data_IF_730832917504
#
_entry.id   IF_730832917504
#
_cell.length_a   1.000
_cell.length_b   1.000
_cell.length_c   1.000
_cell.angle_alpha   90.00
_cell.angle_beta   90.00
_cell.angle_gamma   90.00
#
_symmetry.space_group_name_H-M   'P 1'
#
loop_
_entity.id
_entity.type
_entity.pdbx_description
1 polymer ?
#
# COMPACT_ATOMS: atom_id res chain seq x y z
N UNK A 1 -15.99 -0.28 10.94
CA UNK A 1 -16.46 -0.84 9.50
C UNK A 1 -14.99 -1.45 8.91
N UNK A 2 -15.14 -2.67 8.37
CA UNK A 2 -13.92 -3.06 7.25
C UNK A 2 -14.79 -3.61 6.47
N UNK A 3 -14.12 -3.47 5.05
CA UNK A 3 -14.52 -3.74 4.03
C UNK A 3 -13.32 -4.83 3.30
N UNK A 4 -13.62 -5.71 2.76
CA UNK A 4 -12.29 -6.51 2.19
C UNK A 4 -13.00 -6.80 0.53
N UNK A 5 -11.96 -6.76 -0.23
CA UNK A 5 -12.28 -6.66 -1.59
C UNK A 5 -10.67 -7.07 -2.45
N UNK A 6 -11.66 -7.00 -3.53
CA UNK A 6 -9.85 -7.56 -4.75
C UNK A 6 -9.03 -6.44 -4.81
N UNK A 7 -9.67 -5.31 -4.55
CA UNK A 7 -9.07 -4.10 -4.83
C UNK A 7 -9.39 -2.78 -4.78
N UNK A 8 -9.01 -1.82 -3.72
CA UNK A 8 -9.71 -0.30 -3.69
C UNK A 8 -10.79 0.17 -4.18
N UNK A 9 -11.28 0.53 -5.64
CA UNK A 9 -12.31 0.30 -5.43
C UNK A 9 -13.63 -0.47 -5.27
N UNK A 10 -13.03 -1.53 -5.44
CA UNK A 10 -13.95 -2.38 -4.75
C UNK A 10 -14.57 -2.34 -3.54
N UNK A 11 -13.53 -2.41 -2.29
CA UNK A 11 -13.78 -2.22 -0.85
C UNK A 11 -14.40 -0.72 -0.93
N UNK A 12 -14.63 0.32 -1.77
CA UNK A 12 -15.16 1.37 -1.42
C UNK A 12 -16.59 1.03 -1.67
N UNK A 13 -16.85 0.35 -2.84
CA UNK A 13 -18.50 0.15 -3.54
C UNK A 13 -18.73 -0.29 -2.44
N UNK A 14 -18.26 -1.52 -1.58
CA UNK A 14 -18.53 -2.50 -0.47
C UNK A 14 -19.20 -1.30 0.54
N UNK A 15 -18.27 -0.44 0.91
CA UNK A 15 -18.37 0.66 1.88
C UNK A 15 -19.82 0.95 1.61
N UNK A 16 -20.21 2.08 0.17
CA UNK A 16 -20.74 2.70 0.01
C UNK A 16 -22.65 1.65 -0.49
N UNK A 17 -22.19 0.78 -0.76
CA UNK A 17 -23.91 -0.13 -0.79
C UNK A 17 -23.76 -0.40 1.08
N UNK A 18 -23.06 -0.35 1.69
CA UNK A 18 -23.47 -0.94 3.44
C UNK A 18 -23.82 0.12 4.01
N UNK A 19 -23.36 1.21 3.95
CA UNK A 19 -23.95 2.54 4.52
C UNK A 19 -25.04 3.19 4.18
N UNK A 20 -25.67 2.49 2.86
CA UNK A 20 -26.95 2.80 2.06
C UNK A 20 -28.18 1.87 2.94
N UNK A 21 -27.66 0.62 2.85
CA UNK A 21 -28.54 -0.18 3.70
C UNK A 21 -28.50 0.04 4.92
N UNK A 22 -27.61 0.39 5.79
CA UNK A 22 -28.15 1.16 7.04
C UNK A 22 -29.12 2.15 7.15
N UNK A 23 -29.29 2.74 6.07
CA UNK A 23 -29.78 4.41 5.47
C UNK A 23 -30.94 3.58 5.44
N UNK A 24 -31.12 2.83 4.89
CA UNK A 24 -32.64 2.38 4.29
C UNK A 24 -33.21 0.90 5.85
N UNK A 25 -32.37 0.81 5.97
CA UNK A 25 -33.08 -0.02 7.27
C UNK A 25 -33.23 0.76 8.64
N UNK A 26 -33.03 1.79 8.48
CA UNK A 26 -33.08 2.82 10.23
C UNK A 26 -34.83 3.65 9.39
N UNK A 27 -34.91 4.00 7.90
CA UNK A 27 -35.47 5.05 7.56
C UNK A 27 -36.87 3.55 7.69
N UNK A 28 -36.73 2.88 7.09
CA UNK A 28 -37.48 1.67 7.09
C UNK A 28 -38.59 1.43 8.62
N UNK A 29 -37.96 1.06 9.41
CA UNK A 29 -38.43 1.78 10.47
C UNK A 29 -40.26 2.57 10.69
N UNK A 30 -39.58 3.44 10.13
CA UNK A 30 -40.84 4.33 9.92
C UNK A 30 -42.01 3.88 8.82
N UNK A 31 -42.26 2.66 8.06
CA UNK A 31 -42.58 2.67 7.46
C UNK A 31 -42.84 0.60 7.61
N UNK A 32 -43.33 0.32 9.09
CA UNK A 32 -43.14 -1.18 9.08
C UNK A 32 -42.29 -1.72 9.17
N UNK A 33 -41.06 -1.31 9.18
CA UNK A 33 -39.60 -2.55 8.82
C UNK A 33 -39.20 -2.75 8.06
N UNK A 34 -38.37 -3.17 7.78
CA UNK A 34 -37.06 -4.19 6.82
C UNK A 34 -38.30 -4.92 6.39
N UNK A 35 -38.09 -5.48 4.71
CA UNK A 35 -38.60 -6.40 4.01
C UNK A 35 -37.52 -6.87 3.03
N UNK A 36 -36.60 -7.36 4.06
CA UNK A 36 -35.08 -7.98 2.95
C UNK A 36 -35.91 -9.18 1.67
N UNK A 37 -35.11 -9.12 0.90
CA UNK A 37 -35.24 -10.04 -0.33
C UNK A 37 -35.31 -11.37 -0.45
N UNK A 38 -36.08 -12.29 -0.77
CA UNK A 38 -36.18 -13.99 -0.17
C UNK A 38 -35.12 -14.50 -1.03
N UNK A 39 -34.66 -15.60 -0.71
CA UNK A 39 -33.32 -16.15 -1.48
C UNK A 39 -33.86 -16.17 -3.10
N UNK A 40 -35.05 -16.49 -3.52
CA UNK A 40 -34.82 -16.52 -5.09
C UNK A 40 -35.05 -15.35 -5.56
N UNK A 41 -35.12 -14.00 -5.13
CA UNK A 41 -35.19 -12.68 -5.35
C UNK A 41 -33.33 -12.50 -5.74
N UNK A 42 -32.51 -12.83 -4.39
CA UNK A 42 -31.34 -12.80 -4.67
C UNK A 42 -30.87 -13.43 -5.48
N UNK A 43 -30.85 -14.72 -5.81
CA UNK A 43 -30.49 -15.79 -6.94
C UNK A 43 -31.18 -15.29 -8.47
N UNK A 44 -31.92 -14.56 -8.36
CA UNK A 44 -32.42 -14.26 -9.62
C UNK A 44 -31.24 -12.62 -10.13
N UNK A 45 -30.93 -11.83 -9.10
CA UNK A 45 -30.19 -10.46 -9.24
C UNK A 45 -28.58 -11.00 -9.55
N UNK A 46 -27.96 -12.08 -8.99
CA UNK A 46 -26.93 -12.63 -8.66
C UNK A 46 -26.74 -13.29 -10.07
N UNK A 47 -27.80 -13.67 -10.78
CA UNK A 47 -27.36 -14.68 -11.52
C UNK A 47 -27.73 -13.58 -13.41
N UNK A 48 -28.47 -12.39 -12.85
CA UNK A 48 -28.49 -11.59 -14.02
C UNK A 48 -27.48 -11.40 -14.51
N UNK A 49 -27.68 -11.51 -16.02
CA UNK A 49 -26.69 -10.97 -17.31
C UNK A 49 -25.93 -9.93 -16.71
N UNK A 50 -26.93 -8.48 -17.08
CA UNK A 50 -26.29 -7.64 -17.29
C UNK A 50 -25.62 -6.94 -15.63
N UNK A 51 -26.02 -7.26 -14.87
CA UNK A 51 -24.70 -7.06 -13.60
C UNK A 51 -23.71 -7.83 -13.64
N UNK A 52 -23.68 -8.99 -14.03
CA UNK A 52 -22.37 -10.04 -14.46
C UNK A 52 -21.54 -9.59 -15.26
N UNK A 53 -22.08 -8.40 -16.84
CA UNK A 53 -21.06 -7.55 -17.36
C UNK A 53 -20.40 -6.34 -16.41
N UNK A 54 -21.80 -5.91 -15.80
CA UNK A 54 -21.50 -4.72 -15.06
C UNK A 54 -19.84 -4.73 -14.31
N UNK A 55 -20.37 -5.66 -13.62
CA UNK A 55 -18.58 -6.41 -12.93
C UNK A 55 -17.52 -6.71 -13.26
N UNK A 56 -18.05 -7.48 -14.57
CA UNK A 56 -16.26 -7.77 -15.49
C UNK A 56 -16.12 -6.41 -16.13
N UNK A 57 -16.89 -5.32 -16.31
CA UNK A 57 -16.56 -4.02 -16.99
C UNK A 57 -15.95 -2.98 -16.02
N UNK A 58 -16.16 -3.05 -14.71
CA UNK A 58 -15.80 -2.19 -13.63
C UNK A 58 -14.45 -3.54 -13.32
N UNK A 59 -14.40 -4.48 -13.25
CA UNK A 59 -13.27 -5.34 -12.73
C UNK A 59 -11.95 -5.20 -13.75
N UNK A 60 -12.73 -4.46 -15.06
CA UNK A 60 -11.57 -5.06 -16.24
C UNK A 60 -10.81 -3.61 -17.13
N UNK A 61 -9.25 -4.11 -16.51
CA UNK A 61 -8.54 -3.41 -17.17
C UNK A 61 -7.33 -3.95 -17.85
N UNK A 62 -6.39 -3.74 -18.63
CA UNK A 62 -5.14 -4.62 -18.53
C UNK A 62 -4.39 -4.67 -17.39
N UNK A 63 -4.27 -6.28 -16.78
CA UNK A 63 -3.57 -6.38 -15.67
C UNK A 63 -2.01 -6.11 -15.80
N UNK A 64 -1.79 -5.15 -14.77
CA UNK A 64 -0.65 -5.00 -14.85
C UNK A 64 0.58 -6.03 -14.01
N UNK A 65 1.81 -5.67 -14.17
CA UNK A 65 2.59 -6.35 -13.82
C UNK A 65 2.45 -7.08 -11.94
N UNK A 66 2.13 -5.81 -11.55
CA UNK A 66 2.08 -6.05 -9.96
C UNK A 66 0.38 -5.63 -9.63
N UNK A 67 -0.32 -6.19 -10.64
CA UNK A 67 -1.35 -5.99 -10.03
C UNK A 67 -2.60 -6.27 -8.56
N UNK A 68 -2.84 -5.45 -7.73
CA UNK A 68 -3.34 -5.57 -6.43
C UNK A 68 -2.44 -5.80 -5.44
N UNK A 69 -0.97 -5.33 -6.00
CA UNK A 69 0.58 -5.42 -5.10
C UNK A 69 0.41 -4.63 -4.26
N UNK A 70 0.49 -4.58 -2.78
CA UNK A 70 0.65 -3.78 -1.86
C UNK A 70 1.96 -3.79 -1.71
N UNK A 71 2.83 -2.90 -2.08
CA UNK A 71 4.32 -1.93 -2.15
C UNK A 71 4.24 -0.81 -1.14
N UNK A 72 5.47 -1.19 -0.18
CA UNK A 72 6.13 0.14 0.52
C UNK A 72 7.18 0.46 -0.40
N UNK A 73 7.54 1.73 -1.01
CA UNK A 73 8.31 2.45 -0.96
C UNK A 73 9.23 3.88 -0.26
N UNK A 74 10.45 3.67 0.52
CA UNK A 74 11.04 4.30 1.42
C UNK A 74 11.87 5.36 0.88
N UNK A 75 11.52 6.27 1.53
CA UNK A 75 12.22 7.62 0.34
C UNK A 75 11.46 8.08 -0.59
N UNK A 76 10.37 7.77 -0.93
CA UNK A 76 9.54 7.79 -1.98
C UNK A 76 8.65 9.47 -2.06
N UNK A 77 9.05 10.44 -1.15
CA UNK A 77 8.37 11.72 -1.38
C UNK A 77 9.03 12.06 -3.05
N UNK A 78 10.45 12.03 -3.39
CA UNK A 78 11.15 12.47 -4.38
C UNK A 78 11.83 11.95 -4.83
N UNK A 79 12.39 12.18 -6.16
CA UNK A 79 13.69 11.41 -6.54
C UNK A 79 13.49 9.99 -7.09
N UNK A 80 14.61 9.25 -7.00
CA UNK A 80 14.60 7.53 -7.73
C UNK A 80 13.03 6.61 -6.52
N UNK A 81 12.69 6.73 -5.12
CA UNK A 81 11.89 6.54 -4.90
C UNK A 81 10.49 6.88 -5.50
N UNK A 82 10.31 8.24 -5.37
CA UNK A 82 9.14 8.73 -6.77
C UNK A 82 9.16 8.10 -7.60
N UNK A 83 9.72 8.06 -8.65
CA UNK A 83 9.87 7.19 -10.00
C UNK A 83 9.73 5.67 -9.88
N UNK A 84 10.34 5.23 -9.00
CA UNK A 84 9.87 4.17 -8.40
C UNK A 84 8.29 3.75 -8.03
N UNK A 85 7.47 4.47 -7.05
CA UNK A 85 5.95 4.25 -6.54
C UNK A 85 5.13 4.85 -8.03
N UNK A 86 5.76 5.96 -9.03
CA UNK A 86 5.10 5.66 -10.41
C UNK A 86 5.07 4.87 -11.77
N UNK A 87 6.35 4.63 -11.45
CA UNK A 87 5.70 2.93 -12.13
C UNK A 87 5.08 1.43 -11.74
N UNK A 88 5.51 2.02 -10.48
CA UNK A 88 4.80 0.81 -10.27
C UNK A 88 2.71 0.64 -9.88
N UNK A 89 2.89 2.16 -9.55
CA UNK A 89 1.38 2.87 -9.37
C UNK A 89 0.56 2.02 -10.89
N UNK A 90 1.25 2.70 -11.39
CA UNK A 90 0.91 2.36 -13.51
C UNK A 90 0.45 0.88 -13.64
N UNK A 91 1.32 0.43 -13.14
CA UNK A 91 1.37 -1.24 -13.22
C UNK A 91 0.39 -2.00 -11.81
N UNK A 92 -0.51 -1.36 -11.37
CA UNK A 92 -1.26 -1.89 -10.93
C UNK A 92 -1.30 -1.96 -9.12
N UNK A 93 -0.18 -1.85 -8.39
CA UNK A 93 0.27 -1.87 -7.10
C UNK A 93 -0.74 -0.78 -6.63
N UNK A 94 -1.02 -1.18 -5.48
CA UNK A 94 -1.13 -0.34 -4.12
C UNK A 94 0.15 0.43 -3.81
N UNK A 95 0.62 1.71 -3.78
CA UNK A 95 1.85 1.98 -2.95
C UNK A 95 1.51 3.11 -1.60
N UNK A 96 2.93 2.29 -0.82
CA UNK A 96 2.65 3.14 0.54
C UNK A 96 3.90 3.88 0.21
N UNK A 97 3.54 5.80 -0.04
CA UNK A 97 5.21 6.50 0.24
C UNK A 97 5.43 6.75 1.42
N UNK A 98 6.83 6.27 1.57
CA UNK A 98 7.05 6.16 3.02
C UNK A 98 8.08 7.48 3.03
N UNK A 99 8.15 8.76 3.62
CA UNK A 99 8.91 9.60 3.99
C UNK A 99 9.28 10.51 5.03
N UNK A 100 9.99 11.06 5.10
CA UNK A 100 10.11 12.04 6.42
C UNK A 100 9.14 13.43 6.26
N UNK A 101 9.58 14.01 5.05
CA UNK A 101 8.74 14.88 4.28
C UNK A 101 7.06 14.83 3.94
N UNK A 102 6.35 15.17 4.92
CA UNK A 102 5.22 15.01 4.99
C UNK A 102 4.48 15.69 4.17
N UNK A 103 4.38 17.05 4.10
CA UNK A 103 4.12 17.75 2.72
C UNK A 103 4.65 17.36 1.30
N UNK A 104 5.86 16.90 1.18
CA UNK A 104 6.20 16.77 -0.74
C UNK A 104 5.38 15.20 -0.21
N UNK A 105 5.49 14.05 0.51
CA UNK A 105 4.88 13.07 0.62
C UNK A 105 3.42 12.56 0.17
N UNK A 106 2.51 13.79 0.94
CA UNK A 106 1.35 13.73 0.95
C UNK A 106 0.73 13.91 -0.60
N UNK A 107 1.63 15.41 -1.51
CA UNK A 107 1.76 15.94 -2.92
C UNK A 107 1.77 14.51 -3.48
N UNK A 108 2.82 13.90 -2.88
CA UNK A 108 3.49 12.47 -4.45
C UNK A 108 2.12 11.41 -4.53
N UNK A 109 1.68 11.11 -3.13
CA UNK A 109 0.73 10.51 -3.03
C UNK A 109 -0.71 10.57 -4.06
N UNK A 110 -0.76 12.05 -3.81
CA UNK A 110 -2.14 12.63 -4.70
C UNK A 110 -1.77 12.44 -5.59
N UNK A 111 -0.39 12.95 -6.11
CA UNK A 111 -0.17 12.92 -7.36
C UNK A 111 -0.41 11.09 -7.73
N UNK A 112 -0.17 10.47 -7.79
CA UNK A 112 0.09 9.25 -7.84
C UNK A 112 -1.04 8.37 -7.77
N UNK A 113 -2.03 8.89 -6.93
CA UNK A 113 -3.66 8.70 -7.07
C UNK A 113 -4.42 9.49 -8.40
N UNK A 114 -3.93 10.39 -9.15
CA UNK A 114 -4.24 10.92 -10.04
C UNK A 114 -3.74 9.89 -11.41
N UNK A 115 -2.99 8.76 -11.27
CA UNK A 115 -2.44 7.96 -12.45
C UNK A 115 -2.88 6.50 -11.83
N UNK A 116 -3.87 6.38 -10.61
CA UNK A 116 -4.23 5.16 -10.07
C UNK A 116 -5.76 4.80 -11.14
N UNK A 117 -5.81 3.33 -11.13
CA UNK A 117 -7.29 2.86 -11.54
C UNK A 117 -8.05 2.46 -10.93
N UNK A 118 -7.79 0.94 -10.28
CA UNK A 118 -8.73 0.75 -9.22
C UNK A 118 -7.72 0.55 -7.75
N UNK A 119 -5.94 0.55 -7.81
CA UNK A 119 -5.59 0.90 -7.10
C UNK A 119 -5.07 2.38 -6.41
N UNK A 120 -4.62 2.12 -5.37
CA UNK A 120 -4.12 3.58 -4.52
C UNK A 120 -2.88 3.80 -4.25
N UNK A 121 -2.52 5.42 -3.92
CA UNK A 121 -1.78 5.61 -3.14
C UNK A 121 -1.78 6.12 -1.53
N UNK A 122 -0.67 5.52 -0.90
CA UNK A 122 -1.36 6.54 0.56
C UNK A 122 0.26 7.10 1.04
N UNK A 123 0.23 7.94 1.80
CA UNK A 123 1.16 8.54 2.64
C UNK A 123 1.32 7.94 4.06
N UNK A 124 2.66 7.98 4.29
CA UNK A 124 3.20 7.50 5.98
C UNK A 124 3.79 8.22 6.19
N UNK A 125 3.77 9.00 6.79
CA UNK A 125 5.09 9.85 7.72
C UNK A 125 6.22 8.79 8.11
N UNK A 126 7.36 8.35 7.85
CA UNK A 126 8.13 7.44 8.37
C UNK A 126 9.80 7.85 8.31
N UNK A 127 10.41 7.40 9.91
CA UNK A 127 11.72 7.37 9.74
C UNK A 127 12.38 6.52 9.73
N UNK A 128 13.10 5.82 8.38
CA UNK A 128 13.69 4.21 8.62
C UNK A 128 15.06 3.86 9.73
N UNK A 129 15.13 5.04 10.46
CA UNK A 129 15.83 5.04 11.46
C UNK A 129 15.32 4.62 12.57
N UNK A 130 13.99 4.86 12.75
CA UNK A 130 13.09 4.19 13.54
C UNK A 130 12.35 3.41 13.88
N UNK A 131 12.55 2.57 14.81
CA UNK A 131 11.53 1.22 14.75
C UNK A 131 10.20 1.76 15.37
N UNK A 132 9.86 2.23 16.12
CA UNK A 132 8.44 2.80 15.94
C UNK A 132 7.89 3.30 14.62
N UNK A 133 8.25 4.10 14.17
CA UNK A 133 8.18 4.71 13.21
C UNK A 133 7.93 3.70 11.94
N UNK A 134 8.40 2.45 11.91
CA UNK A 134 8.58 1.33 11.02
C UNK A 134 7.29 0.27 11.48
N UNK A 135 6.72 0.55 12.58
CA UNK A 135 5.69 -0.26 13.31
C UNK A 135 4.34 0.77 12.85
N UNK A 136 4.58 1.90 13.07
CA UNK A 136 3.40 2.35 12.44
C UNK A 136 2.94 2.50 11.30
N UNK A 137 4.25 2.75 10.19
CA UNK A 137 4.37 2.12 9.07
C UNK A 137 3.55 1.11 8.67
N UNK A 138 4.44 0.16 9.15
CA UNK A 138 3.47 -1.40 8.80
C UNK A 138 2.02 -1.67 8.89
N UNK A 139 1.62 -0.73 10.38
CA UNK A 139 0.62 -1.06 10.49
C UNK A 139 -0.58 -0.37 9.62
N UNK A 140 -0.22 1.28 9.65
CA UNK A 140 -1.45 1.62 8.37
C UNK A 140 -1.29 0.63 7.26
N UNK A 141 -0.21 0.53 6.70
CA UNK A 141 -0.22 -0.75 5.52
C UNK A 141 -1.11 -1.44 5.76
N UNK A 142 -1.10 -2.20 6.11
CA UNK A 142 -1.77 -3.62 6.92
C UNK A 142 -2.84 -3.17 7.08
N UNK A 143 -3.69 -2.28 7.71
CA UNK A 143 -4.52 -1.30 7.84
C UNK A 143 -5.51 -1.16 6.89
N UNK A 144 -4.97 -0.35 5.37
CA UNK A 144 -4.90 0.17 4.99
C UNK A 144 -5.52 -0.68 3.46
N UNK A 145 -4.65 -1.53 3.27
CA UNK A 145 -4.22 -2.83 2.07
C UNK A 145 -4.72 -3.70 2.11
N UNK A 146 -4.38 -4.84 3.53
CA UNK A 146 -4.47 -6.15 4.02
C UNK A 146 -3.53 -6.95 4.10
N UNK A 147 -2.03 -6.19 3.51
CA UNK A 147 -1.19 -6.80 3.62
C UNK A 147 0.31 -6.49 3.07
N UNK A 148 0.93 -7.09 2.90
CA UNK A 148 2.22 -6.35 2.50
C UNK A 148 3.12 -7.56 1.41
N UNK A 149 2.77 -7.09 0.11
CA UNK A 149 4.10 -8.01 -1.20
C UNK A 149 4.92 -7.68 -0.92
N UNK A 150 5.50 -6.49 -1.17
CA UNK A 150 6.62 -6.18 -1.58
C UNK A 150 7.21 -5.20 -0.65
N UNK A 151 8.63 -4.59 -0.09
CA UNK A 151 9.66 -4.03 0.65
C UNK A 151 10.50 -3.04 -0.20
N UNK A 152 10.10 -1.88 -1.03
CA UNK A 152 11.34 -1.26 -1.40
C UNK A 152 12.27 -0.30 -0.51
N UNK A 153 13.34 -0.99 0.10
CA UNK A 153 14.29 0.11 0.83
C UNK A 153 15.04 1.06 -0.11
N UNK A 154 15.02 2.34 -0.52
CA UNK A 154 15.22 3.45 -1.02
C UNK A 154 15.34 4.22 -0.46
N UNK A 155 15.49 4.72 0.37
CA UNK A 155 15.65 5.99 1.36
C UNK A 155 16.96 5.54 1.84
N UNK A 156 17.85 6.87 1.47
CA UNK A 156 19.26 6.88 1.79
C UNK A 156 19.64 8.51 1.84
N UNK A 157 20.84 8.53 2.66
CA UNK A 157 21.56 10.04 2.86
C UNK A 157 23.24 9.97 2.24
N UNK A 158 23.32 11.12 1.95
CA UNK A 158 24.75 11.35 0.89
C UNK A 158 25.38 12.17 1.99
N UNK A 159 26.69 11.62 2.82
CA UNK A 159 27.65 12.90 2.97
C UNK A 159 28.91 12.18 2.72
N UNK A 160 29.47 13.06 1.47
CA UNK A 160 30.85 12.87 0.70
C UNK A 160 32.03 13.48 1.90
N UNK A 161 32.88 13.09 1.81
CA UNK A 161 34.00 13.00 2.83
C UNK A 161 35.32 12.51 2.36
N UNK A 162 36.89 12.45 2.04
CA UNK A 162 37.66 12.10 2.10
C UNK A 162 38.01 11.20 3.98
N UNK A 163 38.71 10.24 4.07
CA UNK A 163 39.29 9.52 5.17
C UNK A 163 39.27 10.65 6.67
N UNK A 164 40.26 11.82 6.06
CA UNK A 164 41.00 12.65 6.67
C UNK A 164 39.59 13.60 7.16
N UNK A 165 38.60 13.78 6.20
CA UNK A 165 37.56 15.03 6.03
C UNK A 165 36.31 14.20 6.80
N UNK A 166 36.16 13.48 6.75
CA UNK A 166 34.71 12.05 7.38
C UNK A 166 34.92 12.88 8.80
N UNK A 167 33.93 13.40 9.31
CA UNK A 167 33.85 13.56 10.52
C UNK A 167 32.93 11.74 11.02
N UNK A 168 32.95 11.63 12.35
CA UNK A 168 32.67 10.58 13.33
C UNK A 168 30.99 10.34 13.24
N UNK A 169 30.85 11.88 13.66
CA UNK A 169 29.30 11.65 13.74
C UNK A 169 27.97 11.58 12.37
N UNK A 170 28.82 12.49 10.79
CA UNK A 170 28.74 11.80 9.37
C UNK A 170 28.83 10.79 9.17
N UNK A 171 29.66 9.57 9.38
CA UNK A 171 29.80 8.67 9.38
C UNK A 171 28.84 7.45 9.93
N UNK A 172 28.28 8.22 11.19
CA UNK A 172 27.33 7.40 11.96
C UNK A 172 25.79 7.95 11.03
N UNK A 173 25.73 8.84 10.85
CA UNK A 173 24.50 9.73 10.02
C UNK A 173 24.62 8.80 9.18
N UNK A 174 24.97 7.99 8.47
CA UNK A 174 25.18 7.70 6.63
C UNK A 174 24.95 6.42 7.44
N UNK A 175 25.94 5.53 8.26
CA UNK A 175 25.62 4.12 8.87
C UNK A 175 24.40 3.86 9.63
N UNK A 176 23.84 4.71 10.19
CA UNK A 176 22.36 4.44 10.68
C UNK A 176 21.39 4.54 9.44
N UNK A 177 21.07 5.41 8.68
CA UNK A 177 20.56 5.58 7.86
C UNK A 177 20.43 4.20 6.49
N UNK A 178 22.04 4.56 5.67
CA UNK A 178 21.97 3.83 5.06
C UNK A 178 21.81 2.18 5.31
N UNK A 179 22.54 1.94 6.11
CA UNK A 179 22.78 0.26 6.50
C UNK A 179 21.97 -0.31 7.44
N UNK A 180 21.62 0.80 9.19
CA UNK A 180 20.91 -0.07 10.10
C UNK A 180 19.40 0.35 9.97
N UNK A 181 19.29 1.01 9.23
CA UNK A 181 17.89 1.06 8.37
C UNK A 181 17.27 0.14 7.58
N UNK A 182 18.19 0.07 6.79
CA UNK A 182 17.82 -1.74 5.76
C UNK A 182 17.76 -2.93 6.78
N UNK A 183 18.07 -2.85 7.80
CA UNK A 183 18.14 -4.19 8.59
C UNK A 183 16.44 -4.08 9.32
N UNK A 184 16.34 -2.67 9.96
CA UNK A 184 15.49 -2.90 10.66
C UNK A 184 14.21 -2.78 9.82
N UNK A 185 14.03 -2.48 8.25
CA UNK A 185 12.98 -2.15 7.57
C UNK A 185 12.96 -3.77 6.89
N UNK A 186 13.81 -4.80 6.76
CA UNK A 186 13.65 -5.68 6.25
C UNK A 186 13.57 -6.66 7.22
N UNK A 187 13.65 -6.16 8.94
CA UNK A 187 13.19 -7.07 9.70
C UNK A 187 11.58 -6.63 9.53
N UNK A 188 11.17 -5.32 9.90
CA UNK A 188 9.59 -5.42 10.13
C UNK A 188 9.14 -5.98 8.84
N UNK A 189 9.27 -5.91 7.72
CA UNK A 189 8.32 -6.39 6.57
C UNK A 189 8.58 -7.56 6.73
N UNK A 190 9.98 -8.58 6.95
CA UNK A 190 9.65 -10.31 7.48
C UNK A 190 8.71 -10.68 7.76
N UNK A 191 8.58 -9.64 9.01
CA UNK A 191 7.64 -10.15 10.50
C UNK A 191 5.98 -10.93 9.71
N UNK A 192 5.45 -9.40 8.99
CA UNK A 192 4.60 -9.47 8.13
C UNK A 192 4.08 -10.95 7.37
N UNK A 193 5.10 -10.78 6.13
CA UNK A 193 5.16 -11.58 5.64
C UNK A 193 5.21 -13.08 5.66
N UNK A 194 5.93 -13.12 6.74
CA UNK A 194 6.16 -14.58 7.27
C UNK A 194 4.69 -14.86 7.83
N UNK A 195 3.61 -14.08 8.90
CA UNK A 195 2.40 -13.84 9.25
C UNK A 195 1.80 -14.60 8.14
N UNK A 196 1.22 -13.63 6.60
CA UNK A 196 0.72 -13.93 5.30
C UNK A 196 0.85 -15.25 5.23
N UNK A 197 2.00 -15.49 4.99
CA UNK A 197 2.58 -16.81 3.91
C UNK A 197 1.56 -18.26 4.97
N UNK A 198 1.48 -18.18 6.45
CA UNK A 198 1.00 -18.86 7.44
C UNK A 198 -0.17 -19.02 6.90
N UNK A 199 -0.74 -18.11 6.45
CA UNK A 199 -2.39 -18.17 6.09
C UNK A 199 -2.89 -18.11 4.33
N UNK A 200 -1.55 -18.45 3.57
CA UNK A 200 -1.82 -18.29 1.98
C UNK A 200 -0.30 -18.89 1.78
N UNK A 201 -0.03 -20.07 1.57
CA UNK A 201 1.47 -20.96 0.99
C UNK A 201 1.39 -20.63 0.14
N UNK A 202 1.06 -20.08 -0.86
CA UNK A 202 1.38 -19.63 -2.20
C UNK A 202 1.66 -18.00 -2.68
N UNK A 203 1.58 -17.36 -1.12
CA UNK A 203 1.60 -15.54 -1.03
C UNK A 203 3.30 -15.29 -0.85
N UNK A 204 4.25 -15.05 -1.76
CA UNK A 204 5.52 -14.58 -1.13
C UNK A 204 5.75 -13.31 -1.16
N UNK A 205 6.67 -13.04 -0.55
CA UNK A 205 6.68 -11.42 -0.38
C UNK A 205 8.62 -11.07 -0.86
N UNK A 206 8.32 -9.79 -1.42
CA UNK A 206 9.80 -9.41 -1.68
C UNK A 206 10.30 -8.75 -1.21
N UNK A 207 11.99 -7.96 -0.41
CA UNK A 207 12.56 -7.46 0.08
C UNK A 207 14.02 -6.97 -0.80
N UNK A 208 13.30 -5.37 -1.57
CA UNK A 208 13.81 -5.67 -2.56
C UNK A 208 14.79 -4.09 -1.75
N UNK A 209 16.36 -3.98 -1.49
CA UNK A 209 17.46 -2.93 -1.69
C UNK A 209 17.45 -2.08 -2.72
N UNK A 210 17.51 -1.01 -3.15
CA UNK A 210 18.06 0.18 -3.97
C UNK A 210 19.42 0.38 -3.42
N UNK A 211 20.44 -0.02 -3.91
CA UNK A 211 22.10 0.19 -3.79
C UNK A 211 22.74 0.85 -4.48
N UNK A 212 24.01 1.23 -3.98
CA UNK A 212 24.88 1.91 -5.20
C UNK A 212 25.98 1.50 -5.66
N UNK A 213 26.47 0.97 -7.23
CA UNK A 213 27.14 0.37 -7.54
C UNK A 213 28.75 1.27 -6.78
N UNK A 214 28.73 1.95 -6.13
CA UNK A 214 29.98 2.56 -5.70
C UNK A 214 30.96 2.30 -4.95
N UNK A 215 29.51 0.38 -4.06
CA UNK A 215 30.53 -0.08 -2.88
C UNK A 215 31.06 -1.13 -3.32
N UNK A 216 30.93 -1.23 -5.25
CA UNK A 216 31.49 -2.48 -5.30
C UNK A 216 33.20 -2.44 -6.32
N UNK A 217 33.73 -1.54 -6.02
CA UNK A 217 34.90 -1.38 -6.52
C UNK A 217 35.87 -0.99 -5.54
#
# INVERSE_FOLDING_TARGET
LVAVGDNAAGCDIILDVYEDMMKIAAIAQSFGGEHPMTQRQIDFIDNWEVENYRRKVSAGGASGRVENKTIIVTGAAQGFGEGIARCLIQQGANIVVADLNEAVGAATAEQLNGMARSNRAIFVKTNVADTESLRNQIHETVCRFGGLDVFVSNAGVLRAGGLEEMTPENFEFVTKINYNAYFYCAQAASRVMKLQNKYAEDNYGDIIQINSKSGLR
#
